data_IF_194038455047
#
_entry.id   IF_194038455047
#
_cell.length_a   1.000
_cell.length_b   1.000
_cell.length_c   1.000
_cell.angle_alpha   90.00
_cell.angle_beta   90.00
_cell.angle_gamma   90.00
#
_symmetry.space_group_name_H-M   'P 1'
#
loop_
_entity.id
_entity.type
_entity.pdbx_description
1 polymer ?
#
# COMPACT_ATOMS: atom_id res chain seq x y z
N UNK A 1 27.88 -29.61 20.81
CA UNK A 1 28.11 -28.44 20.26
C UNK A 1 27.52 -26.90 21.03
N UNK A 2 28.29 -26.19 21.99
CA UNK A 2 27.54 -25.54 22.67
C UNK A 2 27.15 -23.84 22.02
N UNK A 3 26.48 -23.72 21.12
CA UNK A 3 26.11 -22.60 19.96
C UNK A 3 25.96 -21.35 21.24
N UNK A 4 27.40 -21.36 22.28
CA UNK A 4 26.81 -19.86 22.61
C UNK A 4 26.62 -18.78 21.61
N UNK A 5 25.30 -18.56 21.68
CA UNK A 5 24.67 -16.87 20.80
C UNK A 5 25.34 -15.88 21.41
N UNK A 6 26.57 -14.95 20.29
CA UNK A 6 26.98 -14.64 20.80
C UNK A 6 26.53 -13.16 20.71
N UNK A 7 26.52 -12.52 22.05
CA UNK A 7 26.25 -11.33 22.88
C UNK A 7 26.48 -10.39 21.42
N UNK A 8 25.67 -9.81 21.02
CA UNK A 8 25.74 -8.36 20.38
C UNK A 8 26.32 -7.05 21.28
N UNK A 9 27.55 -6.65 20.87
CA UNK A 9 27.81 -5.62 21.63
C UNK A 9 26.88 -4.23 22.08
N UNK A 10 26.45 -3.85 22.93
CA UNK A 10 25.68 -2.76 23.13
C UNK A 10 26.46 -1.42 23.23
N UNK A 11 25.63 -0.67 23.45
CA UNK A 11 26.52 1.21 23.90
C UNK A 11 27.11 1.04 25.24
N UNK A 12 27.00 0.39 25.98
CA UNK A 12 27.52 0.24 27.53
C UNK A 12 28.86 -0.36 27.51
N UNK A 13 28.62 -1.66 26.32
CA UNK A 13 30.20 -2.21 25.94
C UNK A 13 31.14 -1.34 25.50
N UNK A 14 30.55 -0.66 24.37
CA UNK A 14 31.51 0.62 23.51
C UNK A 14 31.65 1.47 24.49
N UNK A 15 31.44 1.72 25.22
CA UNK A 15 31.32 3.25 26.26
C UNK A 15 32.68 2.68 27.39
N UNK A 16 32.30 1.16 27.54
CA UNK A 16 33.27 0.68 28.68
C UNK A 16 34.89 0.57 28.00
N UNK A 17 34.89 0.32 26.69
CA UNK A 17 36.27 -0.63 25.59
C UNK A 17 36.69 0.78 25.32
N UNK A 18 35.54 2.22 25.46
CA UNK A 18 36.30 3.35 24.64
C UNK A 18 36.73 4.32 25.90
N UNK A 19 36.39 3.91 27.21
CA UNK A 19 36.37 5.06 28.23
C UNK A 19 35.67 6.00 27.92
N UNK A 20 34.58 6.00 27.22
CA UNK A 20 33.89 7.23 26.86
C UNK A 20 32.24 7.20 27.67
N UNK A 21 31.85 8.46 28.09
CA UNK A 21 30.39 8.07 28.31
C UNK A 21 29.26 7.30 27.45
N UNK A 22 28.16 6.72 27.68
CA UNK A 22 27.63 6.27 26.87
C UNK A 22 26.53 6.87 25.79
N UNK A 23 26.86 8.72 26.40
CA UNK A 23 25.94 9.74 26.12
C UNK A 23 27.05 10.52 24.98
N UNK A 24 28.57 10.78 25.25
CA UNK A 24 29.64 10.51 23.78
C UNK A 24 29.69 9.46 22.85
N UNK A 25 29.39 8.00 23.56
CA UNK A 25 29.50 6.61 22.62
C UNK A 25 28.23 7.37 21.54
N UNK A 26 26.88 7.50 21.94
CA UNK A 26 26.13 7.77 21.17
C UNK A 26 25.77 8.99 20.11
N UNK A 27 26.48 9.95 20.63
CA UNK A 27 26.86 11.31 19.74
C UNK A 27 27.18 11.24 18.57
N UNK A 28 28.66 10.44 18.91
CA UNK A 28 29.64 9.65 17.81
C UNK A 28 29.19 9.17 16.54
N UNK A 29 28.37 7.74 17.35
CA UNK A 29 27.39 6.62 16.53
C UNK A 29 26.56 7.43 15.51
N UNK A 30 25.74 8.61 16.19
CA UNK A 30 24.87 9.33 15.57
C UNK A 30 25.37 10.22 14.50
N UNK A 31 26.88 10.72 14.66
CA UNK A 31 27.40 11.58 13.48
C UNK A 31 27.01 13.07 14.07
N UNK A 32 26.49 13.53 15.52
CA UNK A 32 26.72 14.36 15.94
C UNK A 32 27.56 14.82 16.89
N UNK A 33 28.86 14.24 16.54
CA UNK A 33 29.98 14.61 17.46
C UNK A 33 30.60 16.09 17.54
N UNK A 34 30.71 16.51 15.94
CA UNK A 34 31.33 17.69 16.11
C UNK A 34 30.27 18.73 16.63
N UNK A 35 29.03 18.46 16.49
CA UNK A 35 28.11 19.58 17.39
C UNK A 35 28.14 19.51 19.06
N UNK A 36 28.78 18.85 19.49
CA UNK A 36 29.06 18.59 20.81
C UNK A 36 30.34 18.74 21.06
N UNK A 37 30.96 19.12 20.26
CA UNK A 37 32.90 19.49 20.41
C UNK A 37 33.57 18.53 21.00
N UNK A 38 33.17 17.41 20.19
CA UNK A 38 33.74 16.04 20.74
C UNK A 38 34.81 15.62 20.25
N UNK A 39 36.49 15.42 20.68
CA UNK A 39 37.54 15.14 20.02
C UNK A 39 37.34 14.19 18.47
N UNK A 40 38.04 14.61 17.34
CA UNK A 40 37.88 13.69 16.21
C UNK A 40 38.45 12.74 16.77
N UNK A 41 39.89 12.34 17.51
CA UNK A 41 40.56 10.71 17.94
C UNK A 41 39.53 10.38 18.74
N UNK A 42 39.01 10.97 19.81
CA UNK A 42 37.76 10.06 20.82
C UNK A 42 36.73 9.73 19.43
N UNK A 43 36.42 10.40 18.90
CA UNK A 43 34.89 10.35 17.60
C UNK A 43 35.94 8.90 16.71
N UNK A 44 37.14 8.92 16.05
CA UNK A 44 37.78 7.26 15.15
C UNK A 44 37.87 6.47 16.87
N UNK A 45 38.22 6.39 17.39
CA UNK A 45 38.14 5.50 18.67
C UNK A 45 37.27 4.52 19.08
N UNK A 46 36.18 5.13 18.79
CA UNK A 46 35.02 4.58 18.85
C UNK A 46 33.89 4.03 17.72
N UNK A 47 34.16 4.78 16.96
CA UNK A 47 33.77 4.27 15.09
C UNK A 47 34.47 2.91 14.74
N UNK A 48 35.85 3.19 15.30
CA UNK A 48 36.59 1.30 15.40
C UNK A 48 36.73 0.48 16.04
N UNK A 49 35.84 0.67 17.20
CA UNK A 49 35.60 -0.38 18.11
C UNK A 49 34.26 -0.79 17.79
N UNK A 50 33.49 -0.02 17.26
CA UNK A 50 31.91 -0.24 16.46
C UNK A 50 32.24 -1.21 15.66
N UNK A 51 33.42 -0.56 14.53
CA UNK A 51 33.36 -1.91 13.24
C UNK A 51 34.03 -3.37 13.74
N UNK A 52 34.84 -2.91 15.15
CA UNK A 52 35.45 -4.39 15.26
C UNK A 52 34.35 -5.27 16.01
N UNK A 53 33.87 -4.74 17.11
CA UNK A 53 32.79 -5.45 17.47
C UNK A 53 31.26 -5.51 16.59
N UNK A 54 31.26 -5.44 15.50
CA UNK A 54 30.50 -5.49 14.46
C UNK A 54 28.71 -4.81 15.33
N UNK A 55 28.79 -3.34 15.78
CA UNK A 55 27.56 -3.03 16.01
C UNK A 55 26.92 -2.22 15.71
N UNK A 56 25.71 -2.61 15.63
CA UNK A 56 24.60 -2.28 14.98
C UNK A 56 23.85 -1.18 15.87
N UNK A 57 23.71 0.20 15.68
CA UNK A 57 22.42 0.49 16.27
C UNK A 57 21.00 -0.01 16.59
N UNK A 58 20.95 -0.42 17.83
CA UNK A 58 19.61 -0.78 18.48
C UNK A 58 18.27 0.39 18.08
N UNK A 59 17.87 0.15 16.72
CA UNK A 59 17.14 1.36 16.65
C UNK A 59 15.89 1.34 17.45
N UNK A 60 15.67 0.48 18.16
CA UNK A 60 14.24 -0.20 18.78
C UNK A 60 14.54 0.82 20.29
N UNK A 61 15.93 0.39 21.04
CA UNK A 61 16.28 1.11 21.76
C UNK A 61 16.50 3.00 21.43
N UNK A 62 16.77 3.19 20.26
CA UNK A 62 17.02 4.79 19.89
C UNK A 62 15.13 5.11 20.28
N UNK A 63 13.99 4.35 19.02
CA UNK A 63 12.85 4.53 19.27
C UNK A 63 12.45 4.86 20.58
N UNK A 64 12.62 4.50 21.67
CA UNK A 64 12.30 4.29 23.20
C UNK A 64 12.94 5.96 23.67
N UNK A 65 13.56 6.63 23.21
CA UNK A 65 13.92 7.34 24.01
C UNK A 65 13.69 8.69 23.12
N UNK A 66 13.32 8.98 21.72
CA UNK A 66 12.94 9.84 20.68
C UNK A 66 11.19 9.60 20.65
N UNK A 67 10.68 8.73 21.27
CA UNK A 67 8.93 8.30 21.20
C UNK A 67 8.85 8.10 20.02
N UNK A 68 9.61 7.35 19.09
CA UNK A 68 9.32 7.09 17.64
C UNK A 68 9.96 5.90 17.26
N UNK A 69 9.29 4.71 16.64
CA UNK A 69 10.19 3.54 15.84
C UNK A 69 11.21 4.02 14.62
N UNK A 70 10.50 4.30 13.99
CA UNK A 70 11.08 5.03 12.95
C UNK A 70 10.56 3.83 12.07
N UNK A 71 9.72 3.11 12.53
CA UNK A 71 8.93 2.16 11.45
C UNK A 71 7.50 2.63 10.57
N UNK A 72 7.64 2.99 9.41
CA UNK A 72 6.18 3.38 8.60
C UNK A 72 5.57 1.91 7.96
N UNK A 73 4.16 1.80 8.18
CA UNK A 73 3.38 0.29 7.90
C UNK A 73 2.80 0.80 6.78
N UNK A 74 2.32 0.26 5.75
CA UNK A 74 1.90 0.26 4.24
C UNK A 74 1.27 -1.06 4.53
N UNK A 75 -0.06 -1.36 4.89
CA UNK A 75 -1.19 -2.46 5.13
C UNK A 75 -1.81 -2.41 3.34
N UNK A 76 -1.55 -3.79 2.65
CA UNK A 76 -2.23 -4.05 1.43
C UNK A 76 -3.54 -4.71 1.08
N UNK A 77 -4.06 -4.75 0.43
CA UNK A 77 -5.05 -6.19 0.53
C UNK A 77 -4.32 -7.72 -0.13
N UNK A 78 -3.62 -7.53 -0.80
CA UNK A 78 -2.40 -8.30 -1.76
C UNK A 78 -1.21 -8.16 -2.34
N UNK A 79 -0.17 -8.93 -2.23
CA UNK A 79 0.87 -9.08 -3.03
C UNK A 79 0.68 -9.29 -4.37
N UNK A 80 0.25 -10.32 -4.70
CA UNK A 80 0.21 -10.51 -6.64
C UNK A 80 -0.65 -9.71 -7.18
N UNK A 81 -0.48 -8.84 -6.95
CA UNK A 81 -1.95 -7.70 -8.01
C UNK A 81 -0.51 -6.33 -8.46
N UNK A 82 -0.64 -6.20 -9.59
CA UNK A 82 1.09 -5.38 -9.97
C UNK A 82 0.41 -4.16 -9.33
N UNK A 83 -0.51 -3.60 -9.65
CA UNK A 83 -0.96 -2.31 -8.81
C UNK A 83 -0.54 -2.17 -7.41
N UNK A 84 -1.05 -2.72 -6.33
CA UNK A 84 -0.51 -2.78 -5.21
C UNK A 84 1.16 -3.15 -5.31
N UNK A 85 1.57 -3.83 -5.49
CA UNK A 85 3.20 -3.80 -5.61
C UNK A 85 3.86 -2.84 -6.63
N UNK A 86 3.25 -2.45 -7.20
CA UNK A 86 4.47 -1.02 -7.82
C UNK A 86 3.86 0.15 -6.85
N UNK A 87 2.77 0.06 -5.83
CA UNK A 87 2.56 1.04 -5.16
C UNK A 87 3.52 0.84 -3.66
N UNK A 88 3.89 -0.17 -3.12
CA UNK A 88 4.25 -0.72 -2.26
C UNK A 88 6.33 -0.77 -2.76
N UNK A 89 6.66 -0.94 -3.75
CA UNK A 89 7.83 -0.89 -3.86
C UNK A 89 8.19 1.04 -4.36
N UNK A 90 7.33 1.74 -4.43
CA UNK A 90 7.32 3.03 -4.60
C UNK A 90 7.38 3.61 -3.22
N UNK A 91 6.13 3.20 -2.26
CA UNK A 91 6.64 3.81 -0.79
C UNK A 91 7.78 3.07 -0.20
N UNK A 92 8.34 1.77 -0.12
CA UNK A 92 9.35 1.38 0.38
C UNK A 92 10.69 2.51 -0.06
N UNK A 93 10.34 3.09 -1.48
CA UNK A 93 11.61 3.82 -2.00
C UNK A 93 11.89 5.26 -0.99
N UNK A 94 10.61 5.87 -1.15
CA UNK A 94 10.29 7.23 -0.08
C UNK A 94 10.07 6.65 1.28
N UNK A 95 9.94 5.83 2.03
CA UNK A 95 10.24 5.92 3.58
C UNK A 95 11.72 5.23 3.72
N UNK A 96 12.36 4.97 3.32
CA UNK A 96 14.34 4.97 3.23
C UNK A 96 14.80 5.80 2.94
N UNK A 97 14.58 6.50 1.86
CA UNK A 97 15.07 8.06 1.69
C UNK A 97 15.04 9.50 2.09
N UNK A 98 13.96 9.10 3.78
CA UNK A 98 13.87 9.39 5.19
C UNK A 98 14.39 8.72 6.15
N UNK A 99 14.74 7.87 6.00
CA UNK A 99 15.78 7.31 7.05
C UNK A 99 14.86 6.20 7.82
N UNK A 100 14.07 5.98 7.94
CA UNK A 100 12.95 5.24 8.21
C UNK A 100 13.26 3.80 7.86
N UNK A 101 12.55 2.76 8.43
CA UNK A 101 11.99 1.23 7.60
C UNK A 101 10.61 1.03 7.67
N UNK A 102 9.98 0.78 6.35
CA UNK A 102 8.80 0.35 5.84
C UNK A 102 8.43 -0.91 6.51
N UNK A 103 7.33 -0.94 6.54
CA UNK A 103 7.01 -2.37 7.25
C UNK A 103 5.48 -2.84 6.46
N UNK A 104 5.73 -3.63 5.25
CA UNK A 104 4.64 -3.69 4.37
C UNK A 104 4.23 -5.25 4.38
N UNK A 105 2.49 -5.10 4.76
CA UNK A 105 2.24 -5.99 4.95
C UNK A 105 0.77 -7.02 4.15
N UNK A 106 0.26 -7.79 4.29
CA UNK A 106 -1.27 -8.28 3.38
C UNK A 106 -2.08 -8.35 4.45
N UNK A 107 -3.13 -8.19 4.29
CA UNK A 107 -4.49 -8.60 4.77
C UNK A 107 -5.79 -9.32 4.44
N UNK A 108 -5.27 -9.81 3.21
CA UNK A 108 -5.86 -10.45 2.19
C UNK A 108 -7.56 -10.21 1.55
N UNK A 109 -7.90 -8.56 2.07
CA UNK A 109 -9.49 -8.10 2.10
C UNK A 109 -10.44 -9.17 3.06
N UNK A 110 -9.40 -9.19 4.19
CA UNK A 110 -10.80 -9.73 5.49
C UNK A 110 -10.80 -8.43 6.03
N UNK A 111 -11.82 -7.98 6.15
CA UNK A 111 -11.93 -6.85 7.60
C UNK A 111 -11.36 -7.35 9.11
N UNK A 112 -11.52 -8.50 9.08
CA UNK A 112 -11.04 -9.18 10.76
C UNK A 112 -9.29 -9.23 10.98
N UNK A 113 -8.81 -9.47 9.52
CA UNK A 113 -7.40 -9.74 9.57
C UNK A 113 -6.80 -8.54 9.49
N UNK A 114 -7.53 -7.14 8.56
CA UNK A 114 -7.37 -5.75 8.31
C UNK A 114 -7.07 -5.53 9.81
N UNK A 115 -7.89 -5.41 10.57
CA UNK A 115 -8.34 -5.03 12.15
C UNK A 115 -6.75 -5.72 13.05
N UNK A 116 -6.77 -7.25 12.84
CA UNK A 116 -6.02 -7.69 13.43
C UNK A 116 -4.31 -7.34 13.13
N UNK A 117 -4.20 -7.25 11.82
CA UNK A 117 -2.92 -6.46 11.42
C UNK A 117 -2.78 -5.18 11.55
N UNK A 118 -3.70 -4.38 11.84
CA UNK A 118 -3.38 -2.94 12.54
C UNK A 118 -3.07 -3.39 14.11
N UNK A 119 -3.77 -4.00 14.73
CA UNK A 119 -2.85 -3.96 16.33
C UNK A 119 -1.93 -4.58 16.45
N UNK A 120 -1.24 -5.29 15.78
CA UNK A 120 0.35 -6.09 15.34
C UNK A 120 0.86 -5.10 14.68
N UNK A 121 0.69 -3.73 14.33
CA UNK A 121 1.52 -2.78 13.82
C UNK A 121 1.73 -1.87 14.82
N UNK A 122 0.49 -1.96 15.80
CA UNK A 122 0.54 -0.78 16.85
C UNK A 122 1.43 -1.70 17.75
N UNK A 123 1.32 -2.78 18.01
CA UNK A 123 1.78 -3.30 19.27
C UNK A 123 3.50 -2.98 18.73
N UNK A 124 4.09 -3.52 17.68
CA UNK A 124 5.38 -3.11 17.29
C UNK A 124 5.52 -1.54 17.22
N UNK A 125 4.27 -0.69 17.29
CA UNK A 125 5.11 0.71 17.85
C UNK A 125 5.20 1.43 16.76
N UNK A 126 4.33 1.10 15.47
CA UNK A 126 4.92 1.94 13.93
C UNK A 126 4.77 3.45 14.47
N UNK A 127 5.12 3.85 13.32
CA UNK A 127 4.59 5.62 13.81
C UNK A 127 3.34 6.15 12.94
N UNK A 128 3.54 5.31 11.65
CA UNK A 128 2.49 5.42 10.91
C UNK A 128 2.03 4.56 9.88
N UNK A 129 0.61 4.36 10.05
CA UNK A 129 -0.03 3.47 8.63
C UNK A 129 -0.84 3.93 7.78
N UNK A 130 -0.85 3.28 6.49
CA UNK A 130 -0.91 3.76 5.38
C UNK A 130 -1.98 2.50 4.77
N UNK A 131 -3.24 2.70 4.24
CA UNK A 131 -3.98 1.32 4.42
C UNK A 131 -4.37 1.51 3.12
N UNK A 132 -4.23 0.62 2.29
CA UNK A 132 -4.62 0.62 0.45
C UNK A 132 -5.80 -0.31 0.27
N UNK A 133 -6.25 0.04 0.03
CA UNK A 133 -7.38 -1.07 -0.57
C UNK A 133 -8.40 -1.62 0.51
N UNK A 134 -8.42 -1.51 1.91
CA UNK A 134 -9.14 -2.07 2.38
C UNK A 134 -10.22 -2.67 2.13
N UNK A 135 -11.24 -3.71 2.73
CA UNK A 135 -12.40 -3.52 2.74
C UNK A 135 -13.40 -2.97 3.45
N UNK A 136 -12.71 -2.41 5.13
CA UNK A 136 -13.08 -2.24 6.44
C UNK A 136 -12.28 -0.71 6.70
N UNK A 137 -12.14 -0.04 6.39
CA UNK A 137 -11.17 1.14 6.70
C UNK A 137 -11.19 1.92 7.74
N UNK A 138 -13.19 1.97 7.92
CA UNK A 138 -13.75 2.00 9.52
C UNK A 138 -13.33 1.53 10.40
N UNK A 139 -13.15 0.04 10.28
CA UNK A 139 -13.12 -0.70 11.16
C UNK A 139 -11.43 -0.86 11.90
N UNK A 140 -10.55 -0.13 10.87
CA UNK A 140 -9.13 -0.34 10.62
C UNK A 140 -9.00 1.16 11.67
N UNK A 141 -9.96 2.14 11.30
CA UNK A 141 -9.97 3.76 12.11
C UNK A 141 -10.19 3.03 13.74
N UNK A 142 -10.95 2.28 13.63
CA UNK A 142 -11.06 1.88 15.42
C UNK A 142 -10.07 1.45 15.81
N UNK A 143 -9.44 1.22 15.52
CA UNK A 143 -8.48 0.28 16.14
C UNK A 143 -7.03 1.30 16.15
N UNK A 144 -6.62 1.83 15.11
CA UNK A 144 -5.52 2.96 15.25
C UNK A 144 -6.41 4.03 15.70
N UNK A 145 -7.44 4.66 16.31
CA UNK A 145 -7.62 5.98 16.83
C UNK A 145 -7.41 6.03 18.29
N UNK A 146 -7.95 5.15 18.98
CA UNK A 146 -7.52 4.85 20.21
C UNK A 146 -6.19 4.97 20.94
N UNK A 147 -5.52 4.28 19.88
CA UNK A 147 -3.80 4.05 19.87
C UNK A 147 -3.06 5.27 19.52
N UNK A 148 -3.76 6.11 19.03
CA UNK A 148 -2.95 7.58 18.43
C UNK A 148 -2.48 6.93 17.03
N UNK A 149 -2.48 6.15 16.59
CA UNK A 149 -1.78 5.63 15.84
C UNK A 149 -2.21 6.97 14.31
N UNK A 150 -1.59 7.44 13.75
CA UNK A 150 -1.57 8.41 12.76
C UNK A 150 -1.93 7.33 11.45
N UNK A 151 -3.13 7.42 10.62
CA UNK A 151 -3.14 6.34 9.48
C UNK A 151 -3.55 7.46 8.08
N UNK A 152 -3.57 6.75 7.33
CA UNK A 152 -4.69 7.59 5.94
C UNK A 152 -5.09 6.38 5.19
N UNK A 153 -6.08 6.24 4.47
CA UNK A 153 -6.94 5.48 3.53
C UNK A 153 -6.20 5.85 1.84
N UNK A 154 -6.05 5.14 1.72
CA UNK A 154 -5.29 5.08 -0.15
C UNK A 154 -6.47 4.03 -1.24
N UNK A 155 -6.85 3.93 -1.90
CA UNK A 155 -7.44 4.09 -3.04
C UNK A 155 -8.94 3.63 -2.48
N UNK A 156 -9.36 3.50 -1.52
CA UNK A 156 -10.47 3.32 -1.44
C UNK A 156 -11.04 3.59 0.27
N UNK A 157 -12.13 4.92 0.11
CA UNK A 157 -12.28 5.97 1.10
C UNK A 157 -12.98 5.14 2.76
N UNK A 158 -12.73 5.65 4.00
CA UNK A 158 -13.71 5.19 4.55
C UNK A 158 -14.50 6.68 5.26
N UNK A 159 -14.98 6.70 6.39
CA UNK A 159 -16.00 7.82 6.76
C UNK A 159 -15.61 8.32 7.51
N UNK A 160 -14.63 7.91 8.47
CA UNK A 160 -13.92 8.35 9.26
C UNK A 160 -12.73 8.85 9.22
N UNK A 161 -12.03 8.44 8.34
CA UNK A 161 -10.57 8.79 7.99
C UNK A 161 -10.30 9.35 6.69
N UNK A 162 -9.03 10.34 7.08
CA UNK A 162 -8.58 10.90 5.58
C UNK A 162 -8.69 10.05 4.62
N UNK A 163 -8.60 10.15 2.93
CA UNK A 163 -8.38 9.25 2.26
C UNK A 163 -8.11 10.41 1.11
N UNK A 164 -7.13 9.56 0.51
CA UNK A 164 -6.65 9.58 -0.93
C UNK A 164 -6.92 8.59 -2.44
N UNK A 165 -7.98 9.18 -2.95
CA UNK A 165 -8.39 8.12 -3.62
C UNK A 165 -7.92 8.46 -5.23
N UNK A 166 -8.35 7.61 -6.36
CA UNK A 166 -8.11 7.94 -7.49
C UNK A 166 -9.65 8.72 -8.05
N UNK A 167 -10.18 9.53 -8.69
CA UNK A 167 -11.04 10.30 -9.79
C UNK A 167 -11.66 8.92 -10.29
N UNK A 168 -12.29 7.71 -9.74
CA UNK A 168 -12.74 6.53 -10.13
C UNK A 168 -13.78 7.02 -11.64
N UNK A 169 -14.55 7.77 -11.49
CA UNK A 169 -15.75 8.16 -12.14
C UNK A 169 -15.29 9.06 -13.68
N UNK A 170 -14.32 10.02 -13.33
CA UNK A 170 -13.69 10.81 -14.26
C UNK A 170 -12.89 9.61 -15.40
N UNK A 171 -11.87 8.90 -14.71
CA UNK A 171 -11.39 8.23 -15.55
C UNK A 171 -12.01 6.99 -16.30
N UNK A 172 -13.14 6.67 -15.39
CA UNK A 172 -13.72 5.42 -16.17
C UNK A 172 -15.10 6.50 -17.37
N UNK A 173 -15.20 7.68 -17.03
CA UNK A 173 -16.04 8.07 -18.11
C UNK A 173 -14.91 8.70 -19.45
N UNK A 174 -13.62 9.16 -18.86
CA UNK A 174 -13.06 9.07 -20.06
C UNK A 174 -12.53 8.40 -21.09
N UNK A 175 -12.09 6.76 -20.57
CA UNK A 175 -12.12 5.54 -21.00
C UNK A 175 -13.36 4.89 -21.97
N UNK A 176 -14.33 4.98 -21.49
CA UNK A 176 -15.55 4.83 -22.20
C UNK A 176 -15.32 5.60 -23.13
N UNK A 177 -15.88 6.74 -22.97
CA UNK A 177 -15.54 7.89 -24.36
C UNK A 177 -14.62 7.32 -25.32
N UNK A 178 -13.37 7.68 -24.86
CA UNK A 178 -12.38 6.82 -25.95
C UNK A 178 -12.31 5.62 -26.43
N UNK A 179 -13.30 4.47 -25.82
CA UNK A 179 -13.74 3.09 -26.27
C UNK A 179 -14.79 3.46 -27.95
N UNK A 180 -15.95 4.05 -27.13
CA UNK A 180 -16.95 4.72 -28.41
C UNK A 180 -16.29 5.07 -29.23
N UNK A 181 -15.33 6.63 -29.26
CA UNK A 181 -14.49 7.35 -30.64
C UNK A 181 -13.59 6.26 -31.41
N UNK A 182 -13.36 5.19 -31.02
CA UNK A 182 -12.26 4.67 -31.35
C UNK A 182 -13.29 3.79 -33.08
N UNK A 183 -14.11 3.76 -32.81
CA UNK A 183 -14.84 3.51 -33.51
C UNK A 183 -15.10 4.07 -34.87
N UNK A 184 -15.37 5.17 -34.38
CA UNK A 184 -15.76 6.33 -35.27
C UNK A 184 -17.10 5.95 -36.30
N UNK A 185 -17.53 6.77 -37.34
CA UNK A 185 -18.27 6.48 -37.72
C UNK A 185 -19.25 5.85 -38.66
N UNK A 186 -17.86 5.63 -39.63
CA UNK A 186 -17.86 4.80 -40.58
C UNK A 186 -18.24 3.18 -40.41
N UNK A 187 -17.97 2.55 -39.01
CA UNK A 187 -18.79 1.61 -37.78
C UNK A 187 -19.08 1.65 -36.66
N UNK A 188 -19.59 2.69 -36.43
CA UNK A 188 -20.32 2.94 -35.08
C UNK A 188 -20.54 1.91 -33.47
N UNK A 189 -20.31 1.95 -32.94
CA UNK A 189 -20.22 0.87 -31.37
C UNK A 189 -21.56 1.01 -30.93
N UNK A 190 -22.12 -0.42 -31.61
CA UNK A 190 -23.71 -0.03 -30.76
C UNK A 190 -23.74 -0.34 -29.48
N UNK A 191 -25.44 -0.16 -28.98
CA UNK A 191 -25.02 -0.27 -27.22
C UNK A 191 -25.37 -1.61 -26.93
N UNK A 192 -25.46 -2.86 -27.82
CA UNK A 192 -25.29 -3.79 -27.50
C UNK A 192 -23.98 -4.58 -27.35
N UNK A 193 -22.97 -3.51 -27.73
CA UNK A 193 -21.55 -4.55 -28.26
C UNK A 193 -20.47 -3.95 -27.65
N UNK A 194 -21.11 -3.07 -26.43
CA UNK A 194 -19.74 -2.59 -25.39
C UNK A 194 -19.96 -3.32 -24.02
N UNK A 195 -19.65 -3.75 -23.03
CA UNK A 195 -19.44 -4.74 -21.91
C UNK A 195 -18.91 -4.02 -20.97
N UNK A 196 -18.80 -3.97 -19.42
CA UNK A 196 -18.03 -3.56 -18.33
C UNK A 196 -18.03 -5.09 -17.87
N UNK A 197 -16.56 -5.75 -17.66
CA UNK A 197 -16.84 -7.23 -16.79
C UNK A 197 -15.19 -6.39 -15.96
N UNK A 198 -15.95 -7.15 -14.48
CA UNK A 198 -15.02 -7.15 -13.48
C UNK A 198 -15.45 -5.99 -12.47
N UNK A 199 -14.79 -5.87 -11.73
CA UNK A 199 -15.27 -4.69 -10.45
C UNK A 199 -16.47 -5.67 -9.47
N UNK A 200 -16.21 -5.45 -8.20
CA UNK A 200 -17.28 -5.71 -7.23
C UNK A 200 -17.89 -4.56 -6.44
N UNK A 201 -18.52 -4.86 -5.42
CA UNK A 201 -19.09 -3.87 -4.61
C UNK A 201 -18.40 -2.92 -3.47
N UNK A 202 -17.19 -2.15 -4.10
CA UNK A 202 -16.50 -1.60 -3.29
C UNK A 202 -16.41 0.25 -4.33
N UNK A 203 -16.07 1.10 -3.35
CA UNK A 203 -16.00 2.60 -4.07
C UNK A 203 -15.52 2.29 -5.48
N UNK A 204 -14.72 2.00 -5.44
CA UNK A 204 -13.85 2.29 -7.17
C UNK A 204 -14.93 1.90 -8.33
N UNK A 205 -15.28 0.50 -8.13
CA UNK A 205 -15.94 -0.43 -8.87
C UNK A 205 -17.47 0.47 -9.25
N UNK A 206 -18.28 0.70 -7.92
CA UNK A 206 -19.39 1.84 -8.14
C UNK A 206 -18.81 2.65 -9.27
N UNK A 207 -18.02 3.88 -8.60
CA UNK A 207 -17.85 5.25 -9.33
C UNK A 207 -17.65 4.86 -11.00
N UNK A 208 -16.83 3.31 -11.34
CA UNK A 208 -16.37 2.98 -12.60
C UNK A 208 -17.39 2.71 -13.13
N UNK A 209 -18.74 2.18 -12.99
CA UNK A 209 -19.87 1.18 -13.33
C UNK A 209 -20.95 2.55 -13.41
N UNK A 210 -21.02 3.32 -12.85
CA UNK A 210 -21.65 4.38 -13.17
C UNK A 210 -21.32 5.45 -14.24
N UNK A 211 -20.18 5.44 -14.15
CA UNK A 211 -19.64 6.72 -14.84
C UNK A 211 -19.98 5.78 -16.31
N UNK A 212 -19.67 4.44 -16.56
CA UNK A 212 -19.47 3.56 -17.77
C UNK A 212 -20.84 3.64 -18.46
N UNK A 213 -22.02 3.28 -17.17
CA UNK A 213 -23.48 3.36 -18.33
C UNK A 213 -23.71 4.65 -18.04
N UNK A 214 -23.58 6.29 -17.39
CA UNK A 214 -23.54 7.27 -18.21
C UNK A 214 -23.79 7.72 -18.98
N UNK A 215 -21.86 7.32 -19.43
CA UNK A 215 -21.68 7.74 -21.04
C UNK A 215 -22.04 6.61 -21.95
N UNK A 216 -22.11 5.47 -21.56
CA UNK A 216 -22.66 4.72 -22.42
C UNK A 216 -23.92 5.53 -23.02
N UNK A 217 -24.81 5.71 -21.71
CA UNK A 217 -25.99 5.87 -22.23
C UNK A 217 -26.62 8.08 -23.00
N UNK A 218 -25.34 8.33 -22.72
CA UNK A 218 -25.36 9.41 -23.39
C UNK A 218 -25.04 9.47 -24.88
N UNK A 219 -23.74 9.09 -25.15
CA UNK A 219 -23.26 8.63 -26.73
C UNK A 219 -24.05 7.78 -27.34
N UNK A 220 -24.51 6.52 -26.83
CA UNK A 220 -24.68 5.60 -27.39
C UNK A 220 -26.74 5.25 -27.36
N UNK A 221 -27.40 5.52 -26.31
CA UNK A 221 -28.65 6.12 -26.13
C UNK A 221 -29.17 4.55 -25.45
N UNK A 222 -28.27 3.29 -24.41
CA UNK A 222 -28.38 2.65 -23.69
C UNK A 222 -29.28 2.55 -23.06
N UNK A 223 -29.75 1.53 -22.25
CA UNK A 223 -30.43 1.63 -21.05
C UNK A 223 -29.56 1.83 -20.04
N UNK A 224 -29.55 1.83 -19.22
CA UNK A 224 -28.56 2.01 -17.74
C UNK A 224 -27.80 0.73 -17.37
N UNK A 225 -28.81 -0.15 -16.99
CA UNK A 225 -28.58 -1.58 -16.36
C UNK A 225 -27.86 -2.78 -17.35
N UNK A 226 -27.70 -2.26 -18.35
CA UNK A 226 -27.23 -3.18 -19.78
C UNK A 226 -25.89 -3.34 -19.96
N UNK A 227 -24.84 -4.20 -19.62
CA UNK A 227 -23.82 -4.39 -20.29
C UNK A 227 -22.80 -4.20 -19.23
N UNK A 228 -22.72 -5.27 -18.14
CA UNK A 228 -21.68 -5.17 -16.55
C UNK A 228 -21.90 -6.65 -16.38
N UNK A 229 -20.84 -6.86 -16.33
CA UNK A 229 -21.02 -8.31 -15.70
C UNK A 229 -19.53 -8.39 -14.71
N UNK A 230 -20.15 -7.99 -13.40
CA UNK A 230 -19.15 -8.68 -11.76
C UNK A 230 -18.45 -9.54 -11.88
N UNK A 231 -17.61 -9.35 -11.72
CA UNK A 231 -16.82 -10.33 -12.01
C UNK A 231 -15.44 -10.51 -10.49
N UNK A 232 -15.51 -9.84 -9.64
CA UNK A 232 -14.73 -9.01 -9.24
C UNK A 232 -12.98 -8.93 -9.53
N UNK A 233 -11.98 -9.26 -8.61
CA UNK A 233 -10.83 -9.08 -8.83
C UNK A 233 -10.09 -10.38 -8.89
N UNK A 234 -10.70 -11.04 -9.83
CA UNK A 234 -10.43 -12.37 -10.25
C UNK A 234 -10.48 -13.18 -11.43
N UNK A 235 -8.65 -13.26 -12.13
CA UNK A 235 -8.97 -14.02 -13.62
C UNK A 235 -9.96 -14.94 -13.69
N UNK A 236 -9.58 -15.88 -13.05
CA UNK A 236 -10.66 -17.38 -13.24
C UNK A 236 -11.95 -16.92 -13.12
N UNK A 237 -12.64 -16.01 -12.10
CA UNK A 237 -13.98 -15.64 -12.32
C UNK A 237 -14.42 -14.66 -13.30
N UNK A 238 -13.25 -13.93 -13.79
CA UNK A 238 -13.60 -13.37 -15.26
C UNK A 238 -13.52 -14.00 -16.42
N UNK A 239 -12.96 -14.97 -16.12
CA UNK A 239 -13.06 -16.28 -17.63
C UNK A 239 -14.16 -16.97 -17.47
N UNK A 240 -14.62 -17.47 -16.68
CA UNK A 240 -15.88 -17.72 -16.49
C UNK A 240 -17.18 -17.20 -16.78
N UNK A 241 -16.93 -16.09 -16.39
CA UNK A 241 -17.88 -14.73 -16.30
C UNK A 241 -18.05 -14.66 -18.23
N UNK A 242 -16.82 -14.80 -18.78
CA UNK A 242 -16.59 -14.37 -20.43
C UNK A 242 -17.01 -15.44 -20.95
N UNK A 243 -16.84 -16.89 -20.34
CA UNK A 243 -17.20 -18.17 -21.38
C UNK A 243 -19.14 -18.26 -21.35
N UNK A 244 -19.34 -17.67 -19.97
CA UNK A 244 -20.97 -17.93 -20.02
C UNK A 244 -21.60 -16.73 -20.94
N UNK A 245 -20.80 -15.60 -21.07
CA UNK A 245 -21.37 -14.69 -22.00
C UNK A 245 -21.26 -14.86 -23.25
N UNK A 246 -20.28 -15.81 -24.29
CA UNK A 246 -19.82 -16.12 -25.07
C UNK A 246 -20.87 -17.40 -25.17
N UNK A 247 -21.18 -18.09 -24.23
CA UNK A 247 -22.21 -19.08 -24.40
C UNK A 247 -23.88 -18.75 -24.59
N UNK A 248 -24.20 -17.41 -23.89
CA UNK A 248 -25.14 -16.79 -23.89
C UNK A 248 -25.61 -16.54 -25.44
N UNK A 249 -24.66 -15.46 -25.78
CA UNK A 249 -24.89 -14.86 -26.96
C UNK A 249 -24.02 -15.25 -28.63
N UNK A 250 -23.33 -16.14 -28.28
CA UNK A 250 -22.80 -17.38 -29.59
C UNK A 250 -21.89 -16.06 -30.25
N UNK A 251 -21.20 -15.13 -29.06
CA UNK A 251 -20.14 -14.03 -29.93
C UNK A 251 -19.44 -13.36 -29.18
N UNK A 252 -18.10 -12.99 -29.42
CA UNK A 252 -17.24 -11.41 -28.34
C UNK A 252 -17.96 -10.49 -28.44
N UNK A 253 -18.34 -9.54 -27.43
CA UNK A 253 -18.16 -8.20 -27.92
C UNK A 253 -17.24 -7.78 -28.64
N UNK A 254 -17.50 -6.20 -28.96
CA UNK A 254 -16.65 -5.46 -30.09
C UNK A 254 -16.31 -4.78 -29.01
N UNK A 255 -16.36 -4.26 -28.12
CA UNK A 255 -15.34 -3.48 -27.56
C UNK A 255 -16.13 -4.05 -25.89
N UNK A 256 -14.67 -3.88 -25.20
CA UNK A 256 -14.44 -4.27 -23.69
C UNK A 256 -14.11 -2.96 -22.98
N UNK A 257 -14.67 -3.03 -21.81
CA UNK A 257 -13.75 -2.34 -20.49
C UNK A 257 -13.75 -2.61 -19.50
N UNK A 258 -12.36 -3.29 -18.92
CA UNK A 258 -11.82 -4.08 -17.96
C UNK A 258 -11.77 -2.92 -16.80
N UNK A 259 -12.68 -3.37 -15.69
CA UNK A 259 -12.50 -2.70 -14.95
C UNK A 259 -10.84 -2.53 -13.93
N UNK A 260 -10.30 -3.76 -14.57
CA UNK A 260 -8.84 -3.94 -13.25
C UNK A 260 -7.91 -4.87 -14.13
N UNK A 261 -7.08 -4.21 -14.20
CA UNK A 261 -5.73 -4.79 -14.68
C UNK A 261 -5.18 -5.93 -14.50
N UNK A 262 -5.94 -6.86 -13.48
CA UNK A 262 -5.74 -8.08 -12.67
C UNK A 262 -6.46 -8.60 -13.74
N UNK A 263 -8.38 -8.26 -14.07
CA UNK A 263 -9.25 -8.85 -14.63
C UNK A 263 -8.63 -9.40 -16.09
N UNK A 264 -7.64 -8.89 -16.70
CA UNK A 264 -7.02 -9.20 -17.76
C UNK A 264 -5.37 -10.29 -17.50
N UNK A 265 -4.97 -10.65 -16.51
CA UNK A 265 -4.46 -11.64 -16.20
C UNK A 265 -4.93 -13.12 -16.41
#
# INVERSE_FOLDING_TARGET
MDQRVKKKATIYDLSVLSGSSPSTVSAVLNGTWRKRRIKESTAETILGLAERHQYTTNLQARGLRRSRSGLVGLMLPVHDNRYFSSMAQTFEGHVRSRGQCPVVVSASRDPEEERRTAETLISYSIDQLFIVGATDPDGVHEVCEPAGLKHINIDLPGAKAHSVISDNYEGARMLTEAIIRHFGNDAPLRPDELFLFGGRNDHASRERIAAFHATKKALLGADPEDGVQSSGYSPDITLRAFETFYQRHGKLPRALFINSSINME
#
